data_IF_751598986418
#
_entry.id   IF_751598986418
#
_cell.length_a   1.000
_cell.length_b   1.000
_cell.length_c   1.000
_cell.angle_alpha   90.00
_cell.angle_beta   90.00
_cell.angle_gamma   90.00
#
_symmetry.space_group_name_H-M   'P 1'
#
loop_
_entity.id
_entity.type
_entity.pdbx_description
1 polymer ?
#
# COMPACT_ATOMS: atom_id res chain seq x y z
N UNK A 1 -2.88 23.05 35.76
CA UNK A 1 -4.52 23.16 35.80
C UNK A 1 -4.86 23.66 34.47
N UNK A 2 -4.93 22.23 34.04
CA UNK A 2 -5.68 21.96 32.32
C UNK A 2 -7.35 22.25 32.52
N UNK A 3 -7.16 23.67 31.68
CA UNK A 3 -9.14 23.71 31.70
C UNK A 3 -9.47 23.02 30.29
N UNK A 4 -9.86 21.80 30.62
CA UNK A 4 -10.84 21.39 30.03
C UNK A 4 -12.20 22.03 29.24
N UNK A 5 -11.89 22.39 28.19
CA UNK A 5 -13.23 23.38 27.31
C UNK A 5 -13.95 22.29 26.85
N UNK A 6 -15.40 22.32 27.96
CA UNK A 6 -16.56 21.65 27.45
C UNK A 6 -17.10 22.41 26.10
N UNK A 7 -16.82 21.62 25.16
CA UNK A 7 -18.28 21.73 23.78
C UNK A 7 -19.12 21.69 24.39
N UNK A 8 -20.00 22.30 24.18
CA UNK A 8 -21.65 21.90 23.92
C UNK A 8 -22.13 21.64 22.76
N UNK A 9 -22.24 20.64 22.59
CA UNK A 9 -22.96 19.85 21.44
C UNK A 9 -23.94 20.87 21.23
N UNK A 10 -24.47 21.06 20.29
CA UNK A 10 -25.81 22.16 19.38
C UNK A 10 -26.08 20.99 18.75
N UNK A 11 -26.87 20.38 19.78
CA UNK A 11 -28.58 19.86 19.06
C UNK A 11 -29.66 20.17 18.83
N UNK A 12 -29.29 21.13 17.71
CA UNK A 12 -30.29 21.74 16.58
C UNK A 12 -30.34 20.90 15.31
N UNK A 13 -31.57 19.98 15.37
CA UNK A 13 -32.40 19.90 14.04
C UNK A 13 -31.32 18.52 13.37
N UNK A 14 -31.65 17.52 13.71
CA UNK A 14 -31.74 15.81 13.04
C UNK A 14 -31.12 15.36 13.49
N UNK A 15 -32.36 14.23 14.78
CA UNK A 15 -31.38 13.18 15.31
C UNK A 15 -30.88 12.26 14.39
N UNK A 16 -29.73 12.29 14.63
CA UNK A 16 -28.78 11.37 13.94
C UNK A 16 -29.20 9.83 14.85
N UNK A 17 -29.90 9.52 14.10
CA UNK A 17 -29.80 8.11 14.76
C UNK A 17 -28.62 7.31 13.98
N UNK A 18 -28.14 6.44 15.13
CA UNK A 18 -27.25 5.83 14.87
C UNK A 18 -27.66 4.45 14.25
N UNK A 19 -27.01 4.25 13.09
CA UNK A 19 -27.55 3.07 12.62
C UNK A 19 -26.93 1.56 12.82
N UNK A 20 -28.07 0.54 13.27
CA UNK A 20 -27.41 -0.59 13.43
C UNK A 20 -27.67 -1.29 11.98
N UNK A 21 -26.12 -2.06 11.90
CA UNK A 21 -26.40 -2.75 10.51
C UNK A 21 -26.45 -3.96 10.89
N UNK A 22 -27.46 -5.00 9.91
CA UNK A 22 -27.61 -6.30 10.23
C UNK A 22 -26.41 -7.11 9.43
N UNK A 23 -25.65 -6.86 8.66
CA UNK A 23 -24.60 -7.13 7.51
C UNK A 23 -23.17 -6.04 7.44
N UNK A 24 -22.26 -6.58 7.27
CA UNK A 24 -20.98 -6.13 6.78
C UNK A 24 -21.48 -5.03 5.74
N UNK A 25 -22.14 -5.72 4.55
CA UNK A 25 -21.86 -5.70 3.29
C UNK A 25 -22.66 -3.84 3.00
N UNK A 26 -24.12 -4.21 4.32
CA UNK A 26 -24.72 -2.90 4.59
C UNK A 26 -23.91 -1.72 4.80
N UNK A 27 -22.81 -2.00 5.48
CA UNK A 27 -22.11 -0.92 5.60
C UNK A 27 -21.18 -0.06 4.71
N UNK A 28 -21.27 -0.98 3.38
CA UNK A 28 -20.55 -0.36 2.47
C UNK A 28 -20.95 0.20 1.93
N UNK A 29 -20.48 1.65 1.27
CA UNK A 29 -20.51 2.87 0.67
C UNK A 29 -20.97 3.74 1.75
N UNK A 30 -22.01 5.15 1.46
CA UNK A 30 -21.98 6.18 2.75
C UNK A 30 -20.56 6.58 3.47
N UNK A 31 -19.95 6.57 2.63
CA UNK A 31 -18.35 7.18 3.79
C UNK A 31 -18.48 8.66 3.96
N UNK A 32 -17.90 8.87 4.94
CA UNK A 32 -17.72 10.42 5.13
C UNK A 32 -16.65 11.34 4.49
N UNK A 33 -17.38 12.43 4.44
CA UNK A 33 -16.43 13.31 3.68
C UNK A 33 -15.76 14.43 4.60
N UNK A 34 -14.13 14.58 4.29
CA UNK A 34 -13.62 15.45 5.20
C UNK A 34 -12.90 16.86 4.59
N UNK A 35 -13.26 17.82 5.13
CA UNK A 35 -12.15 19.28 4.21
C UNK A 35 -11.37 19.03 4.79
N UNK A 36 -10.19 19.58 4.06
CA UNK A 36 -8.81 19.73 4.49
C UNK A 36 -8.61 21.38 4.66
N UNK A 37 -7.79 20.96 5.95
CA UNK A 37 -7.87 22.83 6.18
C UNK A 37 -6.63 23.09 6.35
N UNK A 38 -5.73 22.31 7.01
CA UNK A 38 -4.34 22.14 7.86
C UNK A 38 -2.87 22.05 6.30
N UNK A 39 -3.57 21.85 5.14
CA UNK A 39 -2.87 22.09 4.00
C UNK A 39 -3.03 23.21 2.88
N UNK A 40 -1.77 23.82 2.41
CA UNK A 40 -2.49 24.77 2.22
C UNK A 40 -2.85 24.42 0.62
N UNK A 41 -4.13 24.63 0.11
CA UNK A 41 -4.82 24.35 -1.23
C UNK A 41 -4.75 25.51 -1.94
N UNK A 42 -4.19 26.75 -1.86
CA UNK A 42 -4.66 28.60 -2.98
C UNK A 42 -5.57 28.41 -2.32
N UNK A 43 -6.48 28.63 -3.35
CA UNK A 43 -7.90 29.38 -2.89
C UNK A 43 -9.03 28.20 -3.00
N UNK A 44 -8.99 27.42 -3.59
CA UNK A 44 -10.06 26.60 -3.21
C UNK A 44 -10.32 26.00 -1.95
N UNK A 45 -11.66 25.30 -1.72
CA UNK A 45 -11.95 24.37 -0.81
C UNK A 45 -11.93 23.02 -1.52
N UNK A 46 -10.95 22.40 -0.66
CA UNK A 46 -10.55 20.61 -1.14
C UNK A 46 -11.03 19.43 0.44
N UNK A 47 -12.00 18.88 -0.28
CA UNK A 47 -12.76 17.69 0.28
C UNK A 47 -12.22 16.33 -0.15
N UNK A 48 -11.78 15.77 1.14
CA UNK A 48 -11.69 14.31 0.57
C UNK A 48 -12.85 13.26 0.92
N UNK A 49 -13.46 12.62 0.12
CA UNK A 49 -14.39 11.57 0.31
C UNK A 49 -13.67 10.63 0.82
N UNK A 50 -13.99 9.99 2.02
CA UNK A 50 -12.89 8.49 2.67
C UNK A 50 -13.37 7.50 2.72
N UNK A 51 -13.08 6.74 1.47
CA UNK A 51 -13.57 5.40 0.90
C UNK A 51 -12.70 4.50 2.08
N UNK A 52 -11.21 5.28 2.59
CA UNK A 52 -10.78 4.43 3.19
C UNK A 52 -11.92 3.51 4.55
N UNK A 53 -12.77 4.10 4.67
CA UNK A 53 -13.58 3.52 5.94
C UNK A 53 -14.59 2.73 5.30
N UNK A 54 -14.42 2.32 3.90
CA UNK A 54 -15.23 0.88 4.07
C UNK A 54 -14.30 -0.44 4.51
N UNK A 55 -16.09 -1.05 5.26
CA UNK A 55 -15.41 -2.17 5.84
C UNK A 55 -13.66 -3.09 5.44
N UNK A 56 -13.56 -3.44 4.10
CA UNK A 56 -12.25 -3.65 3.62
C UNK A 56 -11.00 -2.54 3.49
N UNK A 57 -11.63 -1.85 4.06
CA UNK A 57 -10.80 -0.47 3.79
C UNK A 57 -10.37 0.04 2.61
N UNK A 58 -11.09 0.52 1.14
CA UNK A 58 -10.97 0.36 0.42
C UNK A 58 -11.94 0.95 -0.62
N UNK A 59 -12.27 2.23 -1.46
CA UNK A 59 -13.59 1.93 -2.54
C UNK A 59 -13.46 1.24 -3.62
N UNK A 60 -12.68 -0.11 -3.17
CA UNK A 60 -12.71 -1.39 -4.05
C UNK A 60 -13.91 -2.41 -3.66
N UNK A 61 -14.20 -1.87 -2.39
CA UNK A 61 -15.10 -2.62 -1.37
C UNK A 61 -16.67 -2.51 -2.23
N UNK A 62 -17.05 -1.45 -2.93
CA UNK A 62 -18.19 -0.99 -3.46
C UNK A 62 -18.26 -1.86 -5.01
N UNK A 63 -17.53 -2.12 -5.66
CA UNK A 63 -17.03 -3.00 -6.49
C UNK A 63 -17.16 -4.32 -6.51
N UNK A 64 -16.55 -4.89 -5.09
CA UNK A 64 -16.78 -6.44 -4.71
C UNK A 64 -17.88 -7.11 -4.48
N UNK A 65 -18.56 -6.01 -3.94
CA UNK A 65 -20.42 -6.01 -3.52
C UNK A 65 -21.40 -5.57 -4.84
N UNK A 66 -21.19 -5.15 -5.66
CA UNK A 66 -22.22 -4.58 -6.82
C UNK A 66 -21.68 -5.93 -7.84
N UNK A 67 -20.51 -6.16 -8.37
CA UNK A 67 -19.88 -7.32 -9.17
C UNK A 67 -20.18 -8.75 -8.95
N UNK A 68 -20.62 -8.76 -8.02
CA UNK A 68 -21.01 -10.01 -7.04
C UNK A 68 -22.70 -10.15 -7.06
N UNK A 69 -23.44 -8.85 -6.37
CA UNK A 69 -24.92 -9.39 -5.97
C UNK A 69 -25.18 -8.66 -7.99
N UNK A 70 -24.83 -8.40 -8.72
CA UNK A 70 -25.43 -7.86 -10.04
C UNK A 70 -25.33 -9.18 -10.77
N UNK A 71 -24.10 -10.12 -10.52
CA UNK A 71 -23.96 -11.34 -11.27
C UNK A 71 -25.25 -12.07 -10.65
N UNK A 72 -25.35 -12.54 -9.53
CA UNK A 72 -26.38 -13.27 -9.02
C UNK A 72 -27.69 -12.86 -9.43
N UNK A 73 -28.25 -11.57 -9.94
CA UNK A 73 -29.46 -10.92 -10.14
C UNK A 73 -29.52 -11.95 -12.11
N UNK A 74 -28.70 -11.78 -12.48
CA UNK A 74 -28.44 -12.35 -13.64
C UNK A 74 -28.82 -13.63 -13.85
N UNK A 75 -28.38 -14.62 -12.68
CA UNK A 75 -27.99 -15.70 -12.75
C UNK A 75 -26.90 -16.66 -13.38
N UNK A 76 -25.98 -15.34 -13.57
CA UNK A 76 -24.69 -15.97 -13.87
C UNK A 76 -23.99 -16.32 -12.66
N UNK A 77 -24.23 -15.88 -11.44
CA UNK A 77 -23.52 -16.70 -10.27
C UNK A 77 -24.42 -17.17 -9.69
N UNK A 78 -24.02 -18.79 -8.96
CA UNK A 78 -25.40 -19.23 -8.26
C UNK A 78 -24.75 -19.78 -6.86
N UNK A 79 -25.29 -19.66 -5.99
CA UNK A 79 -25.26 -20.67 -4.29
C UNK A 79 -24.14 -21.53 -4.66
N UNK A 80 -23.16 -21.56 -4.26
CA UNK A 80 -21.80 -22.92 -4.21
C UNK A 80 -20.86 -22.67 -5.24
N UNK A 81 -20.84 -21.52 -6.28
CA UNK A 81 -20.37 -21.43 -7.57
C UNK A 81 -18.61 -20.91 -6.71
N UNK A 82 -17.83 -21.56 -7.46
CA UNK A 82 -16.61 -20.68 -7.12
C UNK A 82 -16.32 -19.51 -7.85
N UNK A 83 -15.88 -18.23 -7.16
CA UNK A 83 -15.31 -17.06 -7.87
C UNK A 83 -13.82 -17.16 -7.97
N UNK A 84 -13.28 -16.56 -9.36
CA UNK A 84 -12.43 -16.36 -9.55
C UNK A 84 -12.26 -14.61 -10.04
N UNK A 85 -10.86 -14.58 -9.27
CA UNK A 85 -10.36 -12.87 -10.46
C UNK A 85 -8.96 -12.57 -10.38
N UNK A 86 -8.37 -12.12 -11.48
CA UNK A 86 -6.94 -11.20 -11.25
C UNK A 86 -6.49 -10.25 -10.73
N UNK A 87 -6.21 -9.76 -9.18
CA UNK A 87 -6.24 -8.75 -8.97
C UNK A 87 -4.92 -8.58 -8.25
N UNK A 88 -3.73 -7.44 -7.93
CA UNK A 88 -3.08 -6.89 -7.34
C UNK A 88 -3.31 -6.16 -5.82
N UNK A 89 -4.74 -6.43 -5.22
CA UNK A 89 -4.69 -5.40 -4.22
C UNK A 89 -6.20 -5.44 -3.71
N UNK A 90 -6.61 -4.36 -3.64
CA UNK A 90 -7.71 -3.77 -2.79
C UNK A 90 -9.39 -4.38 -3.46
N UNK A 91 -9.40 -4.69 -4.82
CA UNK A 91 -10.04 -5.87 -5.62
C UNK A 91 -10.75 -6.74 -4.97
N UNK A 92 -9.40 -7.82 -4.50
CA UNK A 92 -9.35 -9.07 -4.12
C UNK A 92 -10.26 -8.57 -2.55
N UNK A 93 -9.67 -7.62 -1.44
CA UNK A 93 -10.19 -7.33 -0.06
C UNK A 93 -11.84 -7.29 -0.74
N UNK A 94 -12.08 -6.56 -1.32
CA UNK A 94 -13.53 -6.33 -1.39
C UNK A 94 -14.50 -6.94 -2.27
N UNK A 95 -13.94 -8.07 -2.83
CA UNK A 95 -14.38 -9.21 -3.19
C UNK A 95 -14.40 -10.81 -2.39
N UNK A 96 -12.86 -10.58 -1.26
CA UNK A 96 -13.10 -11.67 -0.15
C UNK A 96 -14.12 -11.62 0.44
N UNK A 97 -14.41 -9.88 0.65
CA UNK A 97 -15.39 -9.60 2.17
C UNK A 97 -16.85 -10.09 1.34
N UNK A 98 -17.36 -9.53 -0.05
CA UNK A 98 -18.29 -10.10 -0.35
C UNK A 98 -18.75 -11.44 -0.14
N UNK A 99 -17.47 -12.05 -0.78
CA UNK A 99 -17.88 -13.86 -0.83
C UNK A 99 -17.94 -14.43 -0.19
N UNK A 100 -16.66 -14.04 1.23
CA UNK A 100 -17.02 -15.02 2.88
C UNK A 100 -18.56 -14.23 3.31
N UNK A 101 -18.82 -13.43 2.90
CA UNK A 101 -20.37 -12.66 3.45
C UNK A 101 -21.84 -13.87 3.04
N UNK A 102 -21.65 -13.84 1.78
CA UNK A 102 -22.43 -14.58 0.76
C UNK A 102 -22.03 -16.40 0.44
N UNK A 103 -20.86 -16.64 1.24
CA UNK A 103 -20.58 -18.18 0.98
C UNK A 103 -20.06 -18.97 -0.20
N UNK A 104 -19.71 -18.02 -0.71
CA UNK A 104 -18.83 -18.23 -2.06
C UNK A 104 -17.09 -18.54 -1.67
N UNK A 105 -16.60 -19.68 -2.45
CA UNK A 105 -15.20 -20.22 -2.37
C UNK A 105 -14.70 -19.13 -3.50
N UNK A 106 -13.71 -18.50 -3.04
CA UNK A 106 -12.80 -17.28 -3.67
C UNK A 106 -11.71 -17.23 -3.95
N UNK A 107 -11.25 -17.52 -5.39
CA UNK A 107 -9.54 -17.73 -5.85
C UNK A 107 -9.12 -16.62 -6.22
N UNK A 108 -7.98 -15.82 -5.65
CA UNK A 108 -7.34 -14.95 -6.21
C UNK A 108 -5.79 -15.13 -6.95
N UNK A 109 -5.64 -14.81 -7.69
CA UNK A 109 -4.36 -14.27 -8.47
C UNK A 109 -3.74 -13.30 -8.26
N UNK A 110 -2.47 -13.48 -7.98
CA UNK A 110 -1.97 -12.38 -7.84
C UNK A 110 -0.27 -12.29 -7.93
N UNK A 111 0.63 -11.21 -8.58
CA UNK A 111 2.17 -10.75 -8.77
C UNK A 111 2.62 -11.75 -7.65
N UNK A 112 3.66 -11.89 -7.40
CA UNK A 112 4.42 -12.29 -6.45
C UNK A 112 5.19 -11.18 -5.74
N UNK A 113 5.36 -10.25 -6.68
CA UNK A 113 5.78 -8.94 -6.20
C UNK A 113 4.84 -8.23 -5.29
N UNK A 114 3.62 -8.76 -4.46
CA UNK A 114 2.79 -8.28 -4.19
C UNK A 114 3.23 -8.69 -2.29
N UNK A 115 2.91 -7.19 -1.11
CA UNK A 115 3.29 -7.46 -0.12
C UNK A 115 3.02 -8.45 0.63
N UNK A 116 3.58 -8.99 1.54
CA UNK A 116 2.76 -10.36 2.29
C UNK A 116 1.14 -10.30 3.12
N UNK A 117 1.24 -8.35 3.58
CA UNK A 117 0.42 -8.08 4.79
C UNK A 117 -0.82 -8.37 3.32
N UNK A 118 -0.88 -7.97 2.27
CA UNK A 118 -1.90 -8.41 1.64
C UNK A 118 -2.15 -9.61 1.42
N UNK A 119 -1.18 -10.26 1.36
CA UNK A 119 -1.37 -11.56 1.05
C UNK A 119 -2.28 -12.34 2.35
N UNK A 120 -1.67 -12.24 3.37
CA UNK A 120 -1.98 -12.81 4.91
C UNK A 120 -3.49 -12.15 4.69
N UNK A 121 -3.81 -10.90 4.43
CA UNK A 121 -5.65 -10.32 4.22
C UNK A 121 -6.00 -11.26 3.81
N UNK A 122 -5.75 -11.29 2.88
CA UNK A 122 -6.99 -12.14 1.25
C UNK A 122 -7.17 -13.51 2.22
N UNK A 123 -6.32 -14.24 2.22
CA UNK A 123 -5.89 -15.84 3.10
C UNK A 123 -6.56 -14.99 4.57
N UNK A 124 -6.76 -14.57 5.38
CA UNK A 124 -7.37 -14.26 6.58
C UNK A 124 -8.91 -14.05 6.30
N UNK A 125 -9.30 -13.68 5.53
CA UNK A 125 -11.00 -13.08 4.55
C UNK A 125 -10.98 -14.96 4.17
N UNK A 126 -10.21 -15.88 4.01
CA UNK A 126 -11.20 -17.07 3.41
C UNK A 126 -10.48 -17.37 1.83
N UNK A 127 -9.96 -16.33 0.95
CA UNK A 127 -9.68 -16.71 -0.19
C UNK A 127 -8.20 -17.57 -0.55
N UNK A 128 -8.51 -18.38 -1.53
CA UNK A 128 -6.89 -19.18 -1.85
C UNK A 128 -6.89 -18.06 -2.57
N UNK A 129 -5.01 -17.84 -2.31
CA UNK A 129 -4.60 -17.26 -2.83
C UNK A 129 -3.66 -18.13 -4.29
N UNK A 130 -3.26 -18.01 -5.22
CA UNK A 130 -2.32 -18.31 -6.35
C UNK A 130 -1.22 -17.26 -6.89
N UNK A 131 0.22 -17.65 -6.08
CA UNK A 131 0.99 -16.46 -6.33
C UNK A 131 1.16 -16.59 -8.16
N UNK A 132 1.49 -15.67 -8.41
CA UNK A 132 2.02 -15.88 -10.09
C UNK A 132 3.44 -15.13 -10.86
N UNK A 133 4.08 -15.33 -11.39
CA UNK A 133 5.27 -14.28 -11.68
C UNK A 133 4.90 -12.77 -12.47
N UNK A 134 5.46 -11.96 -11.66
CA UNK A 134 5.53 -10.81 -12.04
C UNK A 134 6.33 -9.93 -12.96
N UNK A 135 7.00 -10.67 -13.37
CA UNK A 135 8.15 -10.33 -14.69
C UNK A 135 7.92 -11.28 -16.12
N UNK A 136 6.51 -11.41 -16.42
CA UNK A 136 6.20 -11.42 -17.53
C UNK A 136 4.93 -10.53 -17.94
N UNK A 137 4.90 -10.27 -19.60
CA UNK A 137 3.63 -9.44 -20.08
C UNK A 137 2.42 -9.95 -20.26
N UNK A 138 1.79 -9.70 -20.89
CA UNK A 138 -0.02 -10.06 -20.92
C UNK A 138 0.60 -10.97 -22.55
N UNK A 139 -0.17 -11.93 -22.57
CA UNK A 139 -0.20 -13.44 -23.84
C UNK A 139 0.29 -14.32 -22.47
N UNK A 140 1.47 -14.34 -21.86
CA UNK A 140 2.36 -15.00 -21.24
C UNK A 140 1.40 -15.89 -20.55
N UNK A 141 1.15 -17.11 -19.92
CA UNK A 141 0.15 -18.47 -19.65
C UNK A 141 0.25 -18.02 -18.02
N UNK A 142 1.55 -17.81 -17.42
CA UNK A 142 1.72 -17.27 -15.97
C UNK A 142 1.60 -15.66 -15.77
N UNK A 143 0.95 -15.20 -16.97
CA UNK A 143 0.37 -13.36 -16.94
C UNK A 143 -0.55 -13.59 -15.79
N UNK A 144 -1.01 -12.80 -15.09
CA UNK A 144 -1.98 -12.96 -13.59
C UNK A 144 -3.20 -12.96 -14.58
N UNK A 145 -3.92 -11.88 -15.00
CA UNK A 145 -5.05 -12.05 -15.63
C UNK A 145 -5.08 -13.07 -16.38
N UNK A 146 -4.05 -13.96 -17.34
CA UNK A 146 -4.40 -14.83 -18.39
C UNK A 146 -4.27 -16.01 -17.44
N UNK A 147 -3.54 -16.39 -16.76
CA UNK A 147 -4.08 -17.59 -15.61
C UNK A 147 -5.09 -17.17 -14.73
N UNK A 148 -5.48 -16.11 -14.36
CA UNK A 148 -6.61 -16.21 -13.78
C UNK A 148 -8.08 -16.96 -14.57
N UNK A 149 -8.10 -16.19 -16.09
CA UNK A 149 -8.81 -16.49 -16.93
C UNK A 149 -9.38 -18.29 -17.21
N UNK A 150 -7.93 -18.55 -17.18
CA UNK A 150 -7.81 -19.75 -16.96
C UNK A 150 -8.26 -21.46 -15.73
N UNK A 151 -7.51 -20.21 -14.67
CA UNK A 151 -8.21 -21.36 -13.41
C UNK A 151 -9.94 -21.62 -13.67
N UNK A 152 -10.41 -20.04 -13.93
CA UNK A 152 -11.60 -19.95 -13.86
C UNK A 152 -12.73 -21.00 -14.87
N UNK A 153 -11.51 -20.91 -16.24
CA UNK A 153 -12.34 -22.21 -17.50
C UNK A 153 -12.45 -23.74 -16.86
N UNK A 154 -10.93 -24.24 -16.25
CA UNK A 154 -10.64 -25.34 -15.87
C UNK A 154 -11.76 -26.39 -14.51
N UNK A 155 -11.88 -24.65 -13.73
CA UNK A 155 -12.60 -25.45 -13.14
C UNK A 155 -14.36 -24.75 -12.74
N UNK A 156 -14.65 -24.35 -14.09
CA UNK A 156 -15.72 -23.84 -13.87
C UNK A 156 -16.51 -23.06 -13.18
N UNK A 157 -15.65 -21.76 -12.86
CA UNK A 157 -15.79 -20.93 -11.82
C UNK A 157 -16.36 -19.49 -12.72
N UNK A 158 -16.89 -18.33 -11.86
CA UNK A 158 -17.43 -17.69 -12.30
C UNK A 158 -15.71 -16.26 -12.27
N UNK A 159 -15.64 -16.06 -13.70
CA UNK A 159 -14.47 -14.56 -13.69
C UNK A 159 -14.80 -13.65 -13.47
N UNK A 160 -14.49 -12.62 -12.55
CA UNK A 160 -15.39 -11.70 -12.06
C UNK A 160 -15.07 -10.51 -13.52
N UNK A 161 -13.61 -10.31 -13.81
CA UNK A 161 -12.98 -9.25 -14.79
C UNK A 161 -13.46 -8.19 -14.30
N UNK A 162 -12.48 -7.17 -13.59
CA UNK A 162 -13.05 -5.89 -12.92
C UNK A 162 -12.85 -4.98 -13.85
N UNK A 163 -11.78 -5.46 -15.56
CA UNK A 163 -11.50 -4.57 -16.14
C UNK A 163 -12.49 -4.56 -17.44
N UNK A 164 -13.28 -5.45 -17.17
CA UNK A 164 -14.11 -5.76 -18.35
C UNK A 164 -15.73 -5.43 -18.19
N UNK A 165 -16.22 -5.55 -16.40
CA UNK A 165 -17.25 -6.17 -15.89
C UNK A 165 -18.10 -4.90 -15.53
N UNK A 166 -19.27 -4.50 -16.49
CA UNK A 166 -20.32 -3.38 -16.49
C UNK A 166 -20.89 -2.97 -15.23
N UNK A 167 -20.57 -4.19 -13.95
CA UNK A 167 -21.21 -3.71 -12.85
C UNK A 167 -20.06 -2.66 -11.94
N UNK A 168 -19.01 -2.76 -12.14
CA UNK A 168 -18.01 -2.53 -11.82
C UNK A 168 -17.94 -0.56 -11.73
N UNK A 169 -18.11 0.12 -12.91
CA UNK A 169 -19.23 1.50 -13.26
C UNK A 169 -20.29 1.51 -12.44
N UNK A 170 -21.28 0.23 -12.25
CA UNK A 170 -22.49 0.64 -12.11
C UNK A 170 -22.36 0.99 -10.51
N UNK A 171 -21.24 0.61 -9.51
CA UNK A 171 -21.02 0.71 -8.21
C UNK A 171 -21.10 2.00 -8.09
N UNK A 172 -20.01 3.04 -8.75
CA UNK A 172 -19.78 4.24 -8.75
C UNK A 172 -21.20 5.05 -9.54
N UNK A 173 -22.05 4.51 -10.30
CA UNK A 173 -22.66 5.46 -11.18
C UNK A 173 -24.13 5.56 -10.02
N UNK A 174 -24.28 4.46 -9.24
CA UNK A 174 -25.50 4.45 -8.60
C UNK A 174 -24.98 4.68 -6.93
N UNK A 175 -23.70 4.66 -6.43
CA UNK A 175 -23.92 5.03 -5.40
C UNK A 175 -22.48 6.17 -5.15
N UNK A 176 -21.13 6.15 -5.46
CA UNK A 176 -20.43 6.99 -5.09
C UNK A 176 -20.64 8.75 -5.61
N UNK A 177 -20.99 8.58 -6.73
CA UNK A 177 -21.65 10.20 -7.37
C UNK A 177 -22.41 10.31 -6.84
N UNK A 178 -23.48 9.83 -6.89
CA UNK A 178 -24.90 10.50 -5.62
C UNK A 178 -24.30 11.35 -4.78
N UNK A 179 -24.06 10.16 -3.87
CA UNK A 179 -23.19 10.24 -2.32
C UNK A 179 -22.54 11.47 -2.10
N UNK A 180 -21.62 12.17 -3.32
CA UNK A 180 -20.51 13.15 -3.60
C UNK A 180 -21.56 14.09 -3.65
N UNK A 181 -22.59 14.59 -4.82
CA UNK A 181 -23.30 15.24 -4.72
C UNK A 181 -24.23 16.01 -4.03
N UNK A 182 -24.63 15.12 -2.89
CA UNK A 182 -25.66 14.95 -1.64
C UNK A 182 -25.00 15.75 -0.39
N UNK A 183 -23.77 15.07 -0.74
CA UNK A 183 -22.71 15.81 0.24
C UNK A 183 -22.31 17.24 0.51
N UNK A 184 -21.94 17.76 -0.95
CA UNK A 184 -21.88 18.47 -1.09
C UNK A 184 -23.38 20.16 -1.85
N UNK A 185 -24.52 19.35 -1.21
CA UNK A 185 -25.42 20.14 -1.58
C UNK A 185 -25.39 20.21 -2.67
N UNK A 186 -25.07 19.86 -3.67
CA UNK A 186 -25.18 20.01 -5.45
C UNK A 186 -23.82 20.99 -5.66
N UNK A 187 -23.46 21.84 -4.70
CA UNK A 187 -22.18 23.11 -4.77
C UNK A 187 -20.43 22.28 -5.12
N UNK A 188 -20.23 21.76 -6.26
CA UNK A 188 -19.36 21.51 -6.49
C UNK A 188 -18.54 21.90 -7.72
N UNK A 189 -17.71 22.01 -7.99
CA UNK A 189 -16.98 22.71 -9.52
C UNK A 189 -16.14 21.26 -9.96
N UNK A 190 -15.32 20.70 -9.21
CA UNK A 190 -14.19 19.98 -9.73
C UNK A 190 -14.12 18.28 -8.95
N UNK A 191 -13.85 17.58 -9.60
CA UNK A 191 -13.87 15.91 -8.61
C UNK A 191 -12.07 15.72 -9.12
N UNK A 192 -11.38 15.20 -8.74
CA UNK A 192 -10.19 14.91 -8.34
C UNK A 192 -10.01 13.54 -8.27
N UNK A 193 -9.76 12.40 -9.22
CA UNK A 193 -10.29 11.38 -9.01
C UNK A 193 -8.66 10.08 -10.15
N UNK A 194 -8.03 9.42 -9.12
CA UNK A 194 -7.01 8.21 -10.15
C UNK A 194 -8.19 7.18 -10.53
N UNK A 195 -7.42 6.40 -11.40
CA UNK A 195 -7.97 5.42 -12.87
C UNK A 195 -7.03 4.10 -12.17
N UNK A 196 -7.18 3.08 -11.76
CA UNK A 196 -7.05 1.52 -12.08
C UNK A 196 -7.99 0.79 -13.10
N UNK A 197 -8.71 0.39 -12.55
CA UNK A 197 -9.79 -0.54 -13.58
C UNK A 197 -11.12 0.71 -14.31
N UNK A 198 -10.96 1.86 -14.24
CA UNK A 198 -11.96 2.73 -14.83
C UNK A 198 -12.72 3.05 -13.86
N UNK A 199 -13.85 1.96 -13.44
CA UNK A 199 -14.83 1.75 -12.26
C UNK A 199 -15.66 3.35 -12.11
N UNK A 200 -14.51 3.81 -11.35
CA UNK A 200 -15.15 5.30 -10.78
C UNK A 200 -15.06 6.08 -11.18
N UNK A 201 -13.87 6.57 -12.86
CA UNK A 201 -14.37 7.22 -13.35
C UNK A 201 -15.58 7.81 -14.28
N UNK A 202 -15.63 5.89 -14.33
CA UNK A 202 -16.61 5.83 -15.89
C UNK A 202 -18.17 6.20 -15.03
N UNK A 203 -18.34 5.63 -14.07
CA UNK A 203 -19.50 5.66 -13.16
C UNK A 203 -19.30 7.19 -12.64
N UNK A 204 -18.43 7.85 -12.39
CA UNK A 204 -18.96 9.37 -12.35
C UNK A 204 -19.30 10.44 -13.21
N UNK A 205 -18.49 9.78 -14.56
CA UNK A 205 -18.78 10.50 -15.95
C UNK A 205 -20.02 10.58 -16.24
N UNK A 206 -20.94 9.49 -15.95
CA UNK A 206 -22.38 9.04 -16.71
C UNK A 206 -23.33 9.72 -15.53
N UNK A 207 -22.90 9.53 -14.31
CA UNK A 207 -24.03 10.17 -13.34
C UNK A 207 -23.66 11.35 -13.29
N UNK A 208 -22.07 12.30 -13.90
CA UNK A 208 -22.39 13.97 -13.53
C UNK A 208 -22.96 14.54 -15.02
N UNK A 209 -22.67 13.56 -16.10
CA UNK A 209 -23.67 13.94 -17.65
C UNK A 209 -25.06 14.07 -17.60
N UNK A 210 -25.77 13.68 -16.67
CA UNK A 210 -27.02 13.74 -16.38
C UNK A 210 -27.45 14.97 -14.89
N UNK A 211 -26.53 14.44 -14.12
CA UNK A 211 -27.00 15.40 -13.08
C UNK A 211 -26.50 16.65 -12.51
N UNK A 212 -25.38 16.75 -13.43
CA UNK A 212 -23.97 18.06 -12.93
C UNK A 212 -23.28 18.14 -14.05
N UNK A 213 -23.83 18.37 -15.08
CA UNK A 213 -22.67 18.65 -16.17
C UNK A 213 -21.88 19.50 -15.81
N UNK A 214 -21.85 20.49 -15.16
CA UNK A 214 -20.66 21.75 -15.09
C UNK A 214 -19.37 20.99 -14.28
N UNK A 215 -19.56 20.41 -13.92
CA UNK A 215 -18.51 19.54 -13.00
C UNK A 215 -17.59 18.99 -13.22
N UNK A 216 -16.35 19.54 -13.96
CA UNK A 216 -15.25 19.03 -13.85
C UNK A 216 -14.57 17.25 -13.48
N UNK A 217 -14.53 16.26 -14.36
CA UNK A 217 -13.66 15.51 -14.20
C UNK A 217 -12.16 15.50 -14.30
N UNK A 218 -11.30 15.47 -12.91
CA UNK A 218 -9.60 15.68 -13.28
C UNK A 218 -8.82 14.59 -13.07
N UNK A 219 -8.36 14.12 -13.90
CA UNK A 219 -7.03 12.49 -13.39
C UNK A 219 -6.36 13.22 -12.67
N UNK A 220 -5.80 12.04 -12.06
CA UNK A 220 -4.26 12.04 -11.13
C UNK A 220 -3.73 10.78 -11.28
N UNK A 221 -2.79 11.12 -12.17
CA UNK A 221 -2.04 9.95 -13.20
C UNK A 221 -0.65 9.70 -12.68
N UNK A 222 -0.35 8.63 -11.73
CA UNK A 222 1.25 8.08 -11.83
C UNK A 222 1.99 8.61 -12.87
N UNK A 223 3.28 9.24 -12.80
CA UNK A 223 4.51 9.03 -13.74
C UNK A 223 4.65 7.74 -14.57
N UNK A 224 4.69 7.38 -15.65
CA UNK A 224 4.95 6.71 -16.64
C UNK A 224 3.81 5.42 -16.69
N UNK A 225 2.68 5.83 -16.40
CA UNK A 225 1.18 5.24 -16.52
C UNK A 225 1.07 6.29 -18.23
N UNK A 226 -0.33 5.70 -19.25
CA UNK A 226 -0.59 6.00 -20.48
C UNK A 226 -1.34 7.10 -20.31
N UNK A 227 -1.92 6.68 -19.25
CA UNK A 227 -3.57 7.93 -19.22
C UNK A 227 -3.32 8.96 -19.06
N UNK A 228 -2.33 10.04 -18.53
CA UNK A 228 -2.51 11.32 -18.39
C UNK A 228 -2.17 11.64 -20.32
N UNK A 229 -1.24 11.25 -20.57
CA UNK A 229 -0.62 11.68 -22.31
C UNK A 229 -1.91 11.53 -22.93
N UNK A 230 -2.79 10.10 -23.12
CA UNK A 230 -4.18 9.72 -23.29
C UNK A 230 -5.03 11.04 -23.26
N UNK A 231 -5.12 11.21 -21.97
CA UNK A 231 -5.91 12.57 -21.40
C UNK A 231 -5.37 13.70 -22.48
N UNK A 232 -4.78 13.78 -22.20
CA UNK A 232 -4.44 15.34 -22.91
C UNK A 232 -3.88 15.63 -23.99
N UNK A 233 -3.76 14.35 -25.13
CA UNK A 233 -3.12 14.89 -25.79
C UNK A 233 -3.15 13.63 -27.18
N UNK A 234 -4.11 12.91 -26.51
CA UNK A 234 -4.70 12.04 -27.55
C UNK A 234 -3.79 10.21 -27.89
N UNK A 235 -2.90 10.76 -27.39
CA UNK A 235 -1.34 9.66 -28.05
C UNK A 235 -1.57 8.72 -26.75
N UNK A 236 -1.34 7.37 -27.70
CA UNK A 236 -0.86 5.99 -26.62
C UNK A 236 0.77 6.18 -26.96
N UNK A 237 1.44 6.13 -25.79
CA UNK A 237 2.32 6.21 -26.13
C UNK A 237 3.12 4.49 -25.14
N UNK A 238 3.81 4.01 -26.26
CA UNK A 238 4.63 2.28 -25.67
C UNK A 238 5.58 2.92 -24.40
N UNK A 239 5.18 3.59 -23.18
CA UNK A 239 6.01 3.87 -22.03
C UNK A 239 6.19 2.64 -21.18
N UNK A 240 7.53 1.98 -21.36
CA UNK A 240 7.55 0.72 -20.31
C UNK A 240 8.50 1.29 -19.30
N UNK A 241 7.47 2.59 -18.48
CA UNK A 241 8.22 3.02 -17.23
C UNK A 241 7.05 2.11 -16.35
N UNK A 242 7.78 1.55 -15.49
CA UNK A 242 7.32 1.45 -13.87
C UNK A 242 6.77 2.56 -13.04
N UNK A 243 6.04 2.52 -11.77
CA UNK A 243 5.72 3.20 -10.80
C UNK A 243 5.54 2.75 -9.88
N UNK A 244 5.40 3.02 -8.34
CA UNK A 244 5.51 2.69 -7.10
C UNK A 244 4.22 2.62 -6.51
N UNK A 245 3.59 3.84 -6.44
CA UNK A 245 2.38 3.58 -6.04
C UNK A 245 1.37 2.56 -6.88
N UNK A 246 -0.08 2.17 -5.90
CA UNK A 246 -0.50 1.29 -6.11
C UNK A 246 -2.01 1.55 -5.82
N UNK A 247 -2.74 0.60 -7.12
CA UNK A 247 -3.57 0.56 -7.25
C UNK A 247 -4.41 1.33 -8.09
N UNK A 248 -3.61 2.66 -8.95
CA UNK A 248 -3.75 3.48 -9.83
C UNK A 248 -2.66 3.54 -10.54
N UNK A 249 -2.72 3.73 -12.08
CA UNK A 249 -2.13 3.94 -13.35
C UNK A 249 -2.16 2.71 -13.76
N UNK A 250 -2.02 2.44 -15.48
CA UNK A 250 -2.35 1.67 -16.66
C UNK A 250 -1.37 1.72 -17.31
N UNK A 251 -1.07 0.93 -18.24
CA UNK A 251 -0.67 0.53 -19.26
C UNK A 251 -0.93 -0.14 -20.34
N UNK A 252 -2.58 0.52 -20.39
CA UNK A 252 -3.43 0.00 -21.29
C UNK A 252 -4.89 0.59 -21.30
N UNK A 253 -5.58 0.71 -21.94
CA UNK A 253 -7.37 1.14 -21.49
C UNK A 253 -7.83 0.40 -21.53
N UNK A 254 -8.84 0.07 -20.14
CA UNK A 254 -9.67 -0.45 -19.94
C UNK A 254 -10.50 -0.49 -20.56
N UNK A 255 -11.66 -1.43 -21.04
CA UNK A 255 -12.41 -1.58 -21.91
C UNK A 255 -14.10 -1.06 -21.49
N UNK A 256 -14.09 -0.90 -20.12
CA UNK A 256 -15.02 -0.39 -19.77
C UNK A 256 -14.61 0.89 -19.20
N UNK A 257 -13.80 1.87 -19.27
CA UNK A 257 -13.69 3.19 -19.17
C UNK A 257 -14.15 4.59 -20.41
N UNK A 258 -14.52 5.09 -19.22
CA UNK A 258 -15.36 6.33 -20.22
C UNK A 258 -14.59 7.84 -19.65
N UNK A 259 -13.49 8.28 -20.44
CA UNK A 259 -13.20 9.46 -20.42
C UNK A 259 -13.25 10.67 -21.35
N UNK A 260 -14.79 10.57 -21.31
CA UNK A 260 -15.55 11.91 -22.60
C UNK A 260 -15.41 12.45 -21.70
N UNK A 261 -15.41 12.89 -20.12
CA UNK A 261 -15.60 13.84 -19.43
C UNK A 261 -14.84 14.48 -18.65
N UNK A 262 -13.66 13.88 -18.42
CA UNK A 262 -12.57 14.04 -18.30
C UNK A 262 -11.46 15.23 -19.32
N UNK A 263 -11.63 16.01 -18.38
CA UNK A 263 -10.91 17.67 -19.13
C UNK A 263 -9.62 17.85 -18.67
N UNK A 264 -8.84 17.56 -18.31
CA UNK A 264 -7.37 17.24 -17.63
C UNK A 264 -6.76 16.05 -16.64
N UNK A 265 -5.80 15.80 -17.19
CA UNK A 265 -4.86 15.06 -16.56
C UNK A 265 -3.63 15.40 -15.79
N UNK A 266 -2.90 15.31 -14.76
CA UNK A 266 -1.85 15.54 -13.83
C UNK A 266 -1.32 14.13 -13.71
N UNK A 267 0.13 14.27 -14.34
CA UNK A 267 0.88 13.13 -13.88
C UNK A 267 1.66 13.21 -12.81
N UNK A 268 2.12 12.71 -11.93
CA UNK A 268 2.46 12.89 -10.58
C UNK A 268 3.42 11.63 -10.21
N UNK A 269 4.50 12.27 -10.14
CA UNK A 269 5.48 11.08 -9.71
C UNK A 269 5.40 10.57 -7.96
N UNK A 270 6.08 9.63 -8.30
CA UNK A 270 6.07 8.49 -7.05
C UNK A 270 6.40 9.57 -5.64
N UNK A 271 7.82 10.20 -5.76
CA UNK A 271 7.99 11.24 -4.70
C UNK A 271 6.69 12.65 -3.81
N UNK A 272 6.10 12.29 -5.28
CA UNK A 272 5.27 13.48 -4.82
C UNK A 272 3.99 12.89 -4.12
N UNK A 273 3.76 11.73 -4.91
CA UNK A 273 2.66 10.79 -3.85
C UNK A 273 2.78 10.33 -2.74
N UNK A 274 4.14 10.01 -2.62
CA UNK A 274 4.69 9.55 -1.19
C UNK A 274 4.26 10.48 -0.10
N UNK A 275 5.14 11.81 -0.74
CA UNK A 275 5.45 12.91 0.33
C UNK A 275 3.78 13.44 0.84
N UNK A 276 2.88 13.59 -0.21
CA UNK A 276 1.42 13.73 -0.19
C UNK A 276 0.58 13.17 0.91
N UNK A 277 1.10 11.40 0.85
CA UNK A 277 0.29 10.71 1.80
C UNK A 277 1.16 11.13 3.06
N UNK A 278 2.29 11.44 3.34
CA UNK A 278 3.08 11.46 4.40
C UNK A 278 2.37 12.77 5.14
N UNK A 279 2.01 13.84 4.07
CA UNK A 279 1.90 15.27 4.55
C UNK A 279 0.09 15.46 4.86
N UNK A 280 -0.18 14.64 4.55
CA UNK A 280 -2.09 14.21 4.83
C UNK A 280 -2.16 13.65 6.71
N UNK A 281 -1.25 12.38 6.35
CA UNK A 281 -1.00 12.23 7.87
C UNK A 281 -0.57 12.63 8.95
N UNK A 282 0.50 13.82 8.54
CA UNK A 282 0.86 15.07 9.72
C UNK A 282 0.23 16.23 9.95
N UNK A 283 -0.61 16.78 8.90
CA UNK A 283 -0.97 17.70 9.22
C UNK A 283 -2.95 17.73 9.21
N UNK A 284 -3.48 15.94 8.87
CA UNK A 284 -4.54 15.90 9.07
C UNK A 284 -5.05 14.65 9.84
N UNK A 285 -4.36 14.09 10.23
CA UNK A 285 -4.32 12.91 10.99
C UNK A 285 -4.82 11.56 10.27
N UNK A 286 -4.62 11.76 9.02
CA UNK A 286 -5.48 10.70 7.69
C UNK A 286 -4.48 9.55 7.19
N UNK A 287 -4.23 8.55 7.91
CA UNK A 287 -3.46 7.84 7.40
C UNK A 287 -3.94 7.10 6.40
N UNK A 288 -4.02 7.00 5.24
CA UNK A 288 -4.33 6.91 3.53
C UNK A 288 -2.89 6.44 2.65
N UNK A 289 -3.75 5.47 1.69
CA UNK A 289 -2.90 4.66 0.96
C UNK A 289 -1.84 5.67 0.00
N UNK A 290 -1.40 5.46 -0.97
CA UNK A 290 -0.18 5.64 -1.15
C UNK A 290 -1.12 6.58 -3.22
N UNK A 291 -2.10 5.81 -3.61
CA UNK A 291 -2.84 6.02 -4.35
C UNK A 291 -3.91 7.82 -3.86
N UNK A 292 -4.14 7.26 -2.21
CA UNK A 292 -4.31 8.98 -2.03
C UNK A 292 -3.38 9.86 -2.08
N UNK A 293 -2.26 9.86 -2.02
CA UNK A 293 -1.27 10.97 -1.92
C UNK A 293 -1.31 11.24 -3.27
N UNK A 294 -1.43 10.68 -4.33
CA UNK A 294 -1.24 10.78 -5.66
C UNK A 294 -2.13 11.54 -6.20
N UNK A 295 -3.70 11.30 -5.61
CA UNK A 295 -4.98 12.39 -5.89
C UNK A 295 -4.71 13.46 -4.95
N UNK A 296 -4.50 13.57 -3.70
CA UNK A 296 -4.10 14.70 -2.85
C UNK A 296 -2.90 15.75 -3.84
N UNK A 297 -1.67 15.15 -4.34
CA UNK A 297 -0.60 16.01 -4.90
C UNK A 297 -1.60 16.70 -6.33
N UNK A 298 -2.28 15.91 -7.12
CA UNK A 298 -2.95 16.34 -8.41
C UNK A 298 -3.90 17.85 -7.43
N UNK A 299 -4.42 17.21 -6.95
CA UNK A 299 -5.40 18.31 -6.66
C UNK A 299 -5.15 19.50 -5.72
N UNK A 300 -4.22 19.27 -4.73
CA UNK A 300 -3.42 21.25 -4.51
C UNK A 300 -2.87 21.56 -5.81
N UNK A 301 -2.74 20.65 -6.78
CA UNK A 301 -1.46 21.42 -8.28
C UNK A 301 -2.86 21.97 -8.81
N UNK A 302 -4.26 21.30 -9.08
CA UNK A 302 -5.55 21.97 -9.67
C UNK A 302 -5.74 23.08 -8.91
N UNK A 303 -5.82 22.68 -7.64
CA UNK A 303 -6.52 24.25 -6.77
C UNK A 303 -5.38 25.39 -7.00
N UNK A 304 -4.47 24.70 -6.70
CA UNK A 304 -3.24 26.00 -7.08
C UNK A 304 -3.52 26.83 -7.95
N UNK A 305 -3.26 26.12 -9.35
CA UNK A 305 -3.65 26.86 -10.65
C UNK A 305 -5.20 27.78 -10.79
N UNK A 306 -5.79 27.80 -9.94
CA UNK A 306 -7.32 28.39 -9.77
C UNK A 306 -7.25 29.73 -9.02
N UNK A 307 -7.64 30.59 -10.46
CA UNK A 307 -7.85 32.18 -9.87
C UNK A 307 -8.71 32.19 -8.70
N UNK A 308 -9.98 31.68 -8.67
CA UNK A 308 -11.34 32.13 -8.03
C UNK A 308 -11.36 30.72 -7.14
N UNK A 309 -12.15 30.95 -6.21
CA UNK A 309 -12.30 30.05 -5.29
C UNK A 309 -13.06 28.74 -5.45
N UNK A 310 -12.60 27.63 -5.64
CA UNK A 310 -13.47 26.15 -5.98
C UNK A 310 -13.91 25.43 -5.01
N UNK A 311 -14.85 24.36 -4.77
CA UNK A 311 -15.12 23.47 -4.10
C UNK A 311 -14.58 22.36 -4.78
N UNK A 312 -13.62 21.40 -4.69
CA UNK A 312 -12.95 20.25 -4.84
C UNK A 312 -13.11 19.54 -4.09
N UNK A 313 -13.41 18.15 -4.90
CA UNK A 313 -13.58 17.03 -4.06
C UNK A 313 -12.49 15.85 -4.33
N UNK A 314 -11.96 14.97 -3.78
CA UNK A 314 -10.82 14.17 -4.30
C UNK A 314 -11.54 13.11 -3.33
N UNK A 315 -10.49 11.93 -3.40
CA UNK A 315 -10.48 10.91 -2.72
C UNK A 315 -8.94 10.38 -1.78
N UNK A 316 -9.99 9.29 -0.23
CA UNK A 316 -8.72 8.95 0.40
C UNK A 316 -9.40 7.04 0.03
N UNK A 317 -8.65 6.67 -1.10
CA UNK A 317 -9.46 5.80 -1.79
C UNK A 317 -9.11 4.68 -0.92
N UNK A 318 -7.97 4.33 0.01
CA UNK A 318 -7.78 3.15 1.18
C UNK A 318 -6.98 3.65 1.83
N UNK A 319 -6.67 2.40 2.79
CA UNK A 319 -6.02 2.67 4.36
C UNK A 319 -4.80 2.64 4.38
N UNK A 320 -3.74 3.67 4.72
CA UNK A 320 -2.58 3.74 4.83
C UNK A 320 -2.22 2.25 5.75
N UNK A 321 -2.86 1.61 6.66
CA UNK A 321 -2.06 0.21 6.99
C UNK A 321 -1.67 -0.61 6.54
N UNK A 322 -2.29 -0.65 4.87
CA UNK A 322 -1.62 -1.75 4.07
C UNK A 322 -0.43 -1.10 3.45
N UNK A 323 0.21 0.25 3.88
CA UNK A 323 1.54 0.31 3.47
C UNK A 323 2.73 1.07 4.00
N UNK A 324 2.82 0.37 5.70
CA UNK A 324 3.13 0.75 6.37
C UNK A 324 4.48 0.23 6.58
N UNK A 325 4.95 -0.67 5.73
CA UNK A 325 5.90 -0.95 5.12
C UNK A 325 6.98 -0.53 4.25
N UNK A 326 6.08 0.53 3.59
CA UNK A 326 6.43 1.01 2.08
C UNK A 326 6.25 3.02 2.53
N UNK A 327 5.69 3.47 2.04
CA UNK A 327 6.00 4.72 1.53
C UNK A 327 5.65 5.51 2.91
N UNK A 328 5.56 4.76 4.43
CA UNK A 328 5.30 5.57 5.49
C UNK A 328 6.57 4.83 6.55
N UNK A 329 7.52 4.11 5.56
CA UNK A 329 8.89 3.74 6.66
C UNK A 329 10.00 4.10 5.55
N UNK A 330 10.71 5.33 6.64
CA UNK A 330 11.82 6.26 6.26
C UNK A 330 12.66 5.27 5.54
N UNK A 331 13.18 3.93 6.26
CA UNK A 331 14.32 3.05 5.35
C UNK A 331 13.76 2.37 3.65
N UNK A 332 12.57 1.97 3.92
CA UNK A 332 11.59 1.44 2.66
C UNK A 332 12.34 3.26 1.65
N UNK A 333 12.02 4.19 2.13
CA UNK A 333 12.27 5.57 1.06
C UNK A 333 13.52 5.30 0.51
N UNK A 334 14.56 5.32 1.47
CA UNK A 334 16.00 5.55 1.36
C UNK A 334 16.15 4.53 0.40
N UNK A 335 16.17 3.19 0.46
CA UNK A 335 16.15 1.54 0.05
C UNK A 335 15.63 2.78 -1.40
N UNK A 336 14.61 2.95 -1.95
CA UNK A 336 14.16 3.51 -3.56
C UNK A 336 14.57 4.69 -3.69
N UNK A 337 15.30 5.65 -2.91
CA UNK A 337 16.21 6.57 -3.15
C UNK A 337 15.67 8.29 -2.85
N UNK A 338 13.79 7.81 -2.27
CA UNK A 338 13.10 9.02 -1.84
C UNK A 338 13.58 9.62 -1.05
N UNK A 339 14.41 9.44 0.07
CA UNK A 339 15.01 10.54 1.12
C UNK A 339 16.33 10.39 1.02
N UNK A 340 17.12 11.09 0.74
CA UNK A 340 18.66 11.46 0.75
C UNK A 340 19.26 11.12 1.96
N UNK A 341 19.99 9.79 1.91
CA UNK A 341 21.18 9.27 2.73
C UNK A 341 22.02 10.23 2.98
N UNK A 342 22.67 10.82 3.96
CA UNK A 342 23.90 10.65 3.61
C UNK A 342 25.26 10.06 3.09
N UNK A 343 26.04 10.27 2.42
CA UNK A 343 27.22 9.51 1.58
C UNK A 343 28.30 9.63 2.78
N UNK A 344 28.70 8.30 3.31
CA UNK A 344 30.05 8.89 3.89
C UNK A 344 31.40 8.22 2.65
N UNK A 345 31.23 7.56 1.80
CA UNK A 345 32.29 6.74 1.06
C UNK A 345 32.76 5.53 1.16
N UNK A 346 32.13 4.98 2.51
CA UNK A 346 32.91 4.07 3.12
C UNK A 346 32.07 2.72 3.67
N UNK A 347 32.69 1.90 4.25
CA UNK A 347 31.44 0.34 4.59
C UNK A 347 29.87 1.35 5.64
N UNK A 348 29.81 2.39 5.86
CA UNK A 348 28.42 2.79 6.30
C UNK A 348 27.81 3.07 5.23
N UNK A 349 27.66 3.13 3.96
CA UNK A 349 27.00 3.61 3.12
C UNK A 349 26.05 1.84 2.62
N UNK A 350 26.56 0.97 3.46
CA UNK A 350 25.95 -0.63 3.13
C UNK A 350 25.24 -0.45 4.06
N UNK A 351 25.17 -0.30 5.30
CA UNK A 351 24.79 -0.39 6.64
C UNK A 351 22.89 -0.31 6.54
N UNK A 352 22.38 -0.91 6.45
CA UNK A 352 21.18 -1.24 6.43
C UNK A 352 20.21 0.18 7.60
N UNK A 353 21.07 -0.17 8.29
CA UNK A 353 20.34 0.64 9.46
C UNK A 353 21.59 0.43 10.78
N UNK A 354 21.97 2.14 10.69
CA UNK A 354 23.23 2.28 11.73
C UNK A 354 22.81 2.23 13.46
N UNK A 355 23.76 1.89 13.96
CA UNK A 355 23.44 1.88 15.72
C UNK A 355 23.33 2.72 16.19
N UNK A 356 24.06 4.12 15.97
CA UNK A 356 23.81 5.11 16.40
C UNK A 356 22.49 6.01 16.14
N UNK A 357 21.62 5.29 15.03
CA UNK A 357 20.34 5.92 14.92
C UNK A 357 19.18 5.37 15.35
N UNK A 358 19.47 4.82 16.69
CA UNK A 358 18.84 3.24 17.61
C UNK A 358 17.97 2.51 16.17
N UNK A 359 18.57 2.28 15.18
CA UNK A 359 17.48 2.01 13.93
C UNK A 359 17.97 -0.18 14.48
N UNK A 360 19.18 -0.49 15.14
CA UNK A 360 19.41 -1.71 15.30
C UNK A 360 19.14 -2.41 15.61
N UNK A 361 18.10 -3.41 16.00
CA UNK A 361 17.80 -4.00 17.02
C UNK A 361 18.63 -5.49 17.58
N UNK A 362 18.84 -5.04 19.05
CA UNK A 362 20.09 -5.65 19.99
C UNK A 362 19.36 -6.50 20.88
N UNK A 363 20.42 -6.73 21.48
CA UNK A 363 20.19 -7.98 22.85
C UNK A 363 21.65 -8.14 23.71
N UNK A 364 20.93 -7.98 24.96
CA UNK A 364 22.02 -7.92 26.05
C UNK A 364 22.74 -9.46 26.25
N UNK A 365 23.82 -9.48 26.77
CA UNK A 365 24.42 -10.97 27.01
C UNK A 365 23.52 -11.46 28.28
N UNK A 366 22.57 -10.87 29.06
CA UNK A 366 22.02 -11.68 30.56
C UNK A 366 20.55 -11.93 30.00
N UNK A 367 20.28 -11.55 28.68
CA UNK A 367 18.63 -11.61 28.15
C UNK A 367 18.31 -12.66 28.03
N UNK A 368 17.50 -13.32 27.68
CA UNK A 368 17.12 -14.70 27.69
C UNK A 368 17.11 -15.58 26.23
N UNK A 369 17.48 -16.52 25.93
CA UNK A 369 17.50 -16.90 24.31
C UNK A 369 16.20 -16.79 23.78
N UNK A 370 14.80 -17.05 24.51
CA UNK A 370 13.70 -16.90 23.93
C UNK A 370 13.42 -15.34 23.76
N UNK A 371 13.82 -14.19 24.65
CA UNK A 371 14.32 -12.69 24.34
C UNK A 371 14.38 -12.34 22.81
N UNK A 372 16.16 -13.72 22.53
CA UNK A 372 16.76 -13.34 21.52
C UNK A 372 15.77 -13.81 20.14
N UNK A 373 15.19 -14.99 20.56
CA UNK A 373 14.44 -15.57 19.42
C UNK A 373 13.09 -14.62 18.93
N UNK A 374 13.19 -13.98 20.17
CA UNK A 374 11.10 -13.30 19.62
C UNK A 374 11.61 -11.99 19.13
N UNK A 375 12.94 -11.35 19.06
CA UNK A 375 13.67 -10.03 18.65
C UNK A 375 13.79 -10.58 17.40
N UNK A 376 14.53 -11.97 16.93
CA UNK A 376 14.84 -12.08 15.24
C UNK A 376 13.84 -12.45 14.59
N UNK A 377 12.74 -12.89 15.09
CA UNK A 377 11.42 -13.38 14.45
C UNK A 377 10.95 -11.82 14.00
N UNK A 378 10.48 -11.19 15.40
CA UNK A 378 9.56 -10.00 15.18
C UNK A 378 10.56 -9.09 13.81
N UNK A 379 11.38 -8.25 13.76
CA UNK A 379 12.71 -7.75 12.96
C UNK A 379 12.29 -8.85 11.60
N UNK A 380 12.48 -9.93 11.57
CA UNK A 380 12.71 -10.34 10.06
C UNK A 380 14.19 -10.95 9.77
N UNK A 381 15.42 -11.14 11.65
CA UNK A 381 16.56 -10.93 10.86
C UNK A 381 17.03 -12.20 11.31
N UNK A 382 18.04 -12.84 10.88
CA UNK A 382 18.81 -13.97 10.86
C UNK A 382 20.04 -14.22 12.13
N UNK A 383 20.31 -12.81 12.33
CA UNK A 383 21.24 -12.56 13.74
C UNK A 383 21.19 -11.37 14.19
N UNK A 384 21.48 -11.14 15.75
CA UNK A 384 21.72 -10.23 16.16
C UNK A 384 22.55 -9.68 16.83
N UNK A 385 23.48 -8.14 17.15
CA UNK A 385 24.17 -8.18 17.50
C UNK A 385 24.01 -8.42 19.49
N UNK A 386 24.84 -8.70 20.23
CA UNK A 386 24.92 -8.95 21.78
C UNK A 386 25.49 -7.80 22.04
N UNK A 387 25.05 -6.65 22.68
CA UNK A 387 25.72 -5.23 23.76
C UNK A 387 25.78 -5.60 24.81
N UNK A 388 26.84 -4.93 25.45
CA UNK A 388 27.06 -4.69 26.72
C UNK A 388 27.57 -3.06 26.75
N UNK A 389 27.09 -2.23 28.23
CA UNK A 389 27.21 -0.93 27.78
C UNK A 389 28.12 -0.33 26.65
N UNK A 390 27.33 -0.45 25.81
CA UNK A 390 27.35 0.11 24.26
C UNK A 390 28.75 -0.20 23.52
N UNK A 391 29.03 -1.85 23.55
CA UNK A 391 30.28 -2.34 23.42
C UNK A 391 29.47 -3.54 22.39
N UNK A 392 30.07 -4.17 21.30
CA UNK A 392 29.35 -4.87 21.18
C UNK A 392 30.25 -6.40 21.23
N UNK A 393 29.33 -7.49 22.02
CA UNK A 393 30.28 -8.45 22.95
C UNK A 393 30.16 -9.80 22.39
N UNK A 394 29.44 -9.97 21.53
CA UNK A 394 28.95 -11.39 20.40
C UNK A 394 27.97 -10.95 19.81
N UNK A 395 27.49 -11.78 19.00
CA UNK A 395 26.62 -12.14 17.68
C UNK A 395 25.84 -13.49 18.03
N UNK A 396 24.38 -13.60 18.62
CA UNK A 396 23.46 -14.30 18.26
C UNK A 396 22.65 -14.43 17.08
N UNK A 397 22.53 -15.83 16.83
CA UNK A 397 22.00 -16.05 15.30
C UNK A 397 20.83 -17.16 15.47
N UNK A 398 19.90 -17.82 14.73
CA UNK A 398 19.20 -18.34 14.82
C UNK A 398 20.09 -20.06 14.92
N UNK A 399 20.93 -19.77 14.07
CA UNK A 399 21.90 -21.70 14.07
C UNK A 399 22.60 -21.54 15.77
N UNK A 400 23.11 -20.66 16.21
CA UNK A 400 23.58 -20.57 17.56
C UNK A 400 22.70 -20.99 18.35
N UNK A 401 21.39 -20.12 18.35
CA UNK A 401 20.39 -20.52 19.49
C UNK A 401 19.97 -22.31 18.74
N UNK A 402 19.88 -22.72 18.26
CA UNK A 402 19.70 -24.10 17.24
C UNK A 402 20.37 -25.00 18.00
N UNK A 403 21.61 -24.65 17.69
CA UNK A 403 22.84 -26.00 18.32
C UNK A 403 22.86 -25.99 20.02
N UNK A 404 22.73 -25.03 20.81
CA UNK A 404 22.59 -24.83 22.23
C UNK A 404 21.31 -25.43 22.66
N UNK A 405 20.43 -25.22 21.74
CA UNK A 405 18.65 -25.36 22.61
C UNK A 405 18.34 -27.51 21.64
N UNK A 406 19.31 -27.72 20.43
CA UNK A 406 18.55 -29.10 20.21
C UNK A 406 18.59 -29.90 21.44
N UNK A 407 17.32 -30.64 21.37
CA UNK A 407 17.08 -31.88 22.38
C UNK A 407 16.72 -31.33 23.81
N UNK A 408 17.28 -29.94 23.94
CA UNK A 408 16.99 -29.04 25.42
C UNK A 408 16.07 -27.99 25.41
N UNK A 409 14.82 -28.25 25.00
CA UNK A 409 13.90 -26.89 25.14
C UNK A 409 13.56 -25.96 26.12
N UNK A 410 14.74 -26.88 27.32
CA UNK A 410 14.16 -25.81 28.86
C UNK A 410 15.55 -24.85 28.40
N UNK A 411 16.43 -25.00 27.80
CA UNK A 411 17.38 -24.48 27.48
C UNK A 411 16.93 -22.85 27.03
N UNK A 412 15.84 -22.62 26.24
CA UNK A 412 15.28 -21.64 25.78
C UNK A 412 15.42 -20.52 27.17
N UNK A 413 15.22 -20.64 28.27
CA UNK A 413 15.16 -19.78 29.40
C UNK A 413 16.46 -19.28 29.67
N UNK A 414 17.97 -20.03 28.93
CA UNK A 414 18.89 -19.61 29.36
C UNK A 414 19.75 -18.21 28.44
N UNK A 415 20.44 -17.16 29.43
CA UNK A 415 21.40 -16.13 28.97
C UNK A 415 21.84 -16.12 27.30
N UNK A 416 21.29 -14.89 26.96
CA UNK A 416 22.02 -14.84 25.64
C UNK A 416 23.99 -15.32 25.35
N UNK A 417 24.20 -14.74 26.50
CA UNK A 417 26.07 -15.04 26.60
C UNK A 417 26.58 -17.16 26.60
N UNK A 418 25.51 -17.66 26.65
CA UNK A 418 25.74 -18.68 27.00
C UNK A 418 25.89 -19.90 25.89
N UNK A 419 25.25 -18.72 24.73
CA UNK A 419 25.31 -19.23 23.16
C UNK A 419 25.71 -18.76 21.98
N UNK A 420 25.72 -16.88 22.49
CA UNK A 420 26.47 -15.90 21.67
C UNK A 420 27.74 -16.50 20.83
N UNK A 421 27.96 -16.11 19.51
CA UNK A 421 29.15 -16.32 19.26
C UNK A 421 30.08 -15.06 19.50
N UNK A 422 31.26 -15.27 20.17
CA UNK A 422 32.32 -14.18 20.45
C UNK A 422 33.34 -13.98 19.80
N UNK A 423 33.35 -15.22 18.58
CA UNK A 423 34.41 -14.79 17.36
C UNK A 423 33.76 -14.60 16.27
N UNK A 424 33.55 -13.37 15.77
CA UNK A 424 33.03 -13.02 14.93
C UNK A 424 34.24 -11.67 13.50
N UNK A 425 33.57 -11.95 12.55
CA UNK A 425 34.37 -11.00 11.80
C UNK A 425 33.86 -9.29 11.88
N UNK A 426 34.68 -8.69 12.32
CA UNK A 426 35.03 -7.04 12.93
C UNK A 426 35.80 -6.50 11.70
N UNK A 427 35.35 -5.39 11.03
CA UNK A 427 35.91 -4.66 9.56
C UNK A 427 35.65 -2.79 10.45
N UNK A 428 36.63 -2.61 10.33
CA UNK A 428 36.79 -1.39 9.83
C UNK A 428 35.76 -0.84 9.03
N UNK A 429 35.15 0.44 9.36
CA UNK A 429 34.63 1.26 8.29
C UNK A 429 35.18 1.70 6.86
N UNK A 430 36.58 1.90 6.98
CA UNK A 430 37.11 1.66 5.91
C UNK A 430 38.14 0.89 5.08
N UNK A 431 37.51 -0.40 5.19
CA UNK A 431 37.78 -1.93 4.72
C UNK A 431 37.37 -1.54 3.66
N UNK A 432 37.82 -1.71 2.31
CA UNK A 432 37.40 -2.24 1.28
C UNK A 432 35.79 -2.67 0.84
N UNK A 433 35.16 -2.82 -0.23
CA UNK A 433 33.79 -3.21 -0.33
C UNK A 433 34.43 -5.25 -1.40
N UNK A 434 35.74 -5.05 -1.67
CA UNK A 434 35.75 -6.70 -2.41
C UNK A 434 36.76 -7.09 -0.92
N UNK A 435 37.46 -6.86 -0.03
CA UNK A 435 37.45 -7.71 0.90
C UNK A 435 36.30 -7.79 1.99
N UNK A 436 35.23 -7.09 2.07
CA UNK A 436 33.76 -7.38 2.56
C UNK A 436 33.54 -8.19 1.65
N UNK A 437 32.99 -8.50 0.15
CA UNK A 437 32.34 -9.17 -0.13
C UNK A 437 33.52 -10.54 0.04
N UNK A 438 34.63 -10.94 -0.27
CA UNK A 438 35.45 -11.86 0.08
C UNK A 438 35.17 -12.28 1.41
N UNK A 439 34.93 -11.86 2.73
CA UNK A 439 34.70 -12.39 3.67
C UNK A 439 33.35 -12.71 3.85
N UNK A 440 32.44 -12.29 3.39
CA UNK A 440 30.79 -12.76 3.12
C UNK A 440 30.49 -13.68 2.69
N UNK A 441 31.48 -13.90 1.39
CA UNK A 441 31.80 -15.85 0.99
C UNK A 441 31.49 -16.79 2.09
N UNK A 442 32.22 -16.59 3.31
CA UNK A 442 33.07 -17.49 4.68
C UNK A 442 31.91 -17.40 5.49
N UNK A 443 31.21 -15.96 5.89
CA UNK A 443 30.00 -16.06 7.38
C UNK A 443 29.25 -14.72 6.59
N UNK A 444 27.85 -15.44 7.05
CA UNK A 444 26.39 -14.00 6.43
C UNK A 444 26.84 -12.83 6.75
N UNK A 445 27.61 -12.60 7.58
CA UNK A 445 27.25 -10.96 7.99
C UNK A 445 28.60 -10.63 8.63
N UNK A 446 29.17 -9.34 8.78
CA UNK A 446 30.31 -8.78 9.22
C UNK A 446 29.96 -7.52 9.99
N UNK A 447 30.78 -7.72 11.22
CA UNK A 447 30.59 -6.19 12.39
C UNK A 447 30.81 -5.36 11.83
N UNK A 448 30.43 -4.07 11.48
CA UNK A 448 31.55 -3.30 10.95
C UNK A 448 31.48 -2.13 12.33
N UNK A 449 32.85 -1.41 12.77
CA UNK A 449 33.39 -0.70 13.50
C UNK A 449 34.08 0.57 13.11
N UNK A 450 33.81 1.80 14.13
CA UNK A 450 34.97 3.06 13.82
C UNK A 450 36.05 3.00 15.33
N UNK A 451 37.02 2.32 15.08
CA UNK A 451 37.43 1.76 16.36
C UNK A 451 36.96 0.77 16.69
N UNK A 452 36.24 1.34 17.95
CA UNK A 452 35.94 0.40 19.19
C UNK A 452 34.13 0.42 19.21
N UNK A 453 33.79 1.87 19.04
CA UNK A 453 32.42 2.20 18.41
C UNK A 453 31.34 1.11 17.17
N UNK A 454 30.30 0.10 17.85
CA UNK A 454 29.96 -0.48 16.48
C UNK A 454 28.87 0.13 16.14
N UNK A 455 29.10 0.06 14.57
CA UNK A 455 28.51 1.14 13.80
C UNK A 455 26.93 0.01 12.82
N UNK A 456 27.43 -1.42 13.24
CA UNK A 456 25.84 -1.73 12.34
C UNK A 456 27.01 -3.09 11.59
N UNK A 457 25.95 -4.06 11.38
CA UNK A 457 26.20 -5.53 10.67
C UNK A 457 25.42 -4.87 8.71
N UNK A 458 26.79 -5.69 8.34
CA UNK A 458 26.48 -5.94 6.99
C UNK A 458 26.36 -6.83 6.68
N UNK A 459 25.23 -7.65 5.52
CA UNK A 459 24.68 -9.07 5.44
C UNK A 459 25.29 -8.98 4.29
N UNK A 460 25.06 -10.26 3.40
CA UNK A 460 24.44 -10.15 1.75
C UNK A 460 23.80 -9.74 1.36
N UNK A 461 22.59 -9.44 1.78
CA UNK A 461 21.23 -8.73 1.30
C UNK A 461 21.88 -7.17 1.25
N UNK A 462 22.54 -6.59 1.97
CA UNK A 462 23.07 -4.95 2.31
C UNK A 462 23.60 -5.23 0.91
N UNK A 463 24.62 -5.83 0.65
CA UNK A 463 25.58 -5.66 -0.26
C UNK A 463 24.70 -5.63 -1.70
N UNK A 464 23.98 -6.71 -1.94
CA UNK A 464 22.68 -7.22 -2.99
C UNK A 464 22.29 -5.26 -3.62
N UNK A 465 21.39 -4.73 -2.16
CA UNK A 465 20.84 -3.57 -2.15
C UNK A 465 21.57 -2.71 -2.65
N UNK A 466 22.77 -2.56 -2.10
CA UNK A 466 24.04 -1.34 -2.61
C UNK A 466 24.21 -1.41 -4.13
N UNK A 467 24.45 -2.58 -4.61
CA UNK A 467 24.70 -2.90 -6.21
C UNK A 467 23.53 -2.61 -6.94
N UNK A 468 22.36 -3.19 -6.27
CA UNK A 468 21.28 -2.88 -7.32
C UNK A 468 20.86 -0.89 -7.18
N UNK A 469 21.33 0.09 -6.38
CA UNK A 469 21.60 1.12 -6.28
C UNK A 469 22.37 1.85 -6.97
N UNK A 470 23.15 1.29 -7.97
CA UNK A 470 24.15 1.25 -9.04
C UNK A 470 24.32 1.29 -9.93
N UNK A 471 23.11 0.46 -10.52
CA UNK A 471 22.59 0.00 -12.01
C UNK A 471 21.30 1.04 -12.44
#
# INVERSE_FOLDING_TARGET
MLRLRSTKFNLMGTKNIMKVFSNILDMVGQTPMLEIKNIDTGPCRLFLKLELMNPAGSIKDRIGVSMIEEAEKRGDLKPGDTIVEATAGNTGLGLALAASQKGYPLILVLPDKMSQEKIFNLRAMGAEVVLTRSDVAKGHPEYYQDLGKTIAKEKNAYFIDQFGNPDNPMAHESGTAPEILEQMDGDLDAIVLGVGSSGTVTGLSRYLAKHAPNVDLILADPEGSILADYINHGELHDKNASWLVEGIGEDFLPSISDFSRVKEAFAISDQESFDAARLLLKNEGLLAGSSSGTLLAAAIKYCRAQKESKKVVSFACDTGNKYLSKCFNDFWLEDQGFIERELHGDLRDLIGRLHDERATVVVGPDDSLTTAHNRLRNAGFSQLPVMKSNKLVGIITEDTIIRFVFGKPEMMNRSVSDAMETAFIKLNKDTSINNLVSLLHVQPYAAITDEELFLGLITRSDVLNYLRKKI
#
